data_IF_018791027040
#
_entry.id   IF_018791027040
#
_cell.length_a   1.000
_cell.length_b   1.000
_cell.length_c   1.000
_cell.angle_alpha   90.00
_cell.angle_beta   90.00
_cell.angle_gamma   90.00
#
_symmetry.space_group_name_H-M   'P 1'
#
loop_
_entity.id
_entity.type
_entity.pdbx_description
1 polymer ?
#
# COMPACT_ATOMS: atom_id res chain seq x y z
N UNK A 1 2.66 14.79 25.24
CA UNK A 1 1.80 15.28 26.21
C UNK A 1 0.93 15.93 25.63
N UNK A 2 1.32 17.30 24.98
CA UNK A 2 0.33 17.59 24.40
C UNK A 2 -0.68 17.48 22.90
N UNK A 3 0.29 17.17 22.11
CA UNK A 3 0.32 16.13 20.61
C UNK A 3 -0.73 15.32 21.06
N UNK A 4 -0.86 14.28 21.43
CA UNK A 4 -1.83 12.93 21.30
C UNK A 4 -3.15 13.88 22.00
N UNK A 5 -3.18 14.18 22.96
CA UNK A 5 -3.89 15.05 23.41
C UNK A 5 -4.97 15.79 22.39
N UNK A 6 -4.52 16.78 21.64
CA UNK A 6 -5.03 17.42 20.80
C UNK A 6 -5.38 16.69 19.61
N UNK A 7 -4.92 15.91 19.34
CA UNK A 7 -5.39 14.45 18.41
C UNK A 7 -7.01 14.40 18.81
N UNK A 8 -6.37 13.47 20.10
CA UNK A 8 -8.10 13.23 20.60
C UNK A 8 -9.08 14.13 20.89
N UNK A 9 -8.81 15.48 21.14
CA UNK A 9 -9.53 16.38 21.10
C UNK A 9 -10.32 16.65 19.79
N UNK A 10 -9.09 16.53 18.46
CA UNK A 10 -9.95 16.84 17.56
C UNK A 10 -10.63 15.53 16.73
N UNK A 11 -10.82 14.61 17.44
CA UNK A 11 -11.08 13.70 16.90
C UNK A 11 -12.68 13.55 17.01
N UNK A 12 -12.69 13.61 18.64
CA UNK A 12 -14.10 13.91 19.53
C UNK A 12 -14.77 14.97 19.06
N UNK A 13 -14.34 16.20 18.78
CA UNK A 13 -14.89 17.34 17.65
C UNK A 13 -15.47 16.94 16.68
N UNK A 14 -15.00 16.24 15.99
CA UNK A 14 -15.75 15.90 14.52
C UNK A 14 -16.71 14.89 14.64
N UNK A 15 -16.32 13.45 15.57
CA UNK A 15 -17.22 12.84 16.09
C UNK A 15 -18.70 13.61 16.75
N UNK A 16 -18.50 14.89 17.54
CA UNK A 16 -19.73 14.89 18.38
C UNK A 16 -19.96 16.05 17.42
N UNK A 17 -19.35 16.58 16.02
CA UNK A 17 -20.19 17.34 14.89
C UNK A 17 -21.10 16.62 14.19
N UNK A 18 -21.05 15.40 14.48
CA UNK A 18 -22.01 14.55 13.16
C UNK A 18 -22.26 15.00 11.61
N UNK A 19 -20.79 15.52 11.73
CA UNK A 19 -20.61 16.20 10.16
C UNK A 19 -20.54 15.09 9.55
N UNK A 20 -20.80 15.02 8.23
CA UNK A 20 -20.24 13.88 7.21
C UNK A 20 -19.30 14.06 6.33
N UNK A 21 -19.01 15.08 6.39
CA UNK A 21 -18.17 15.99 5.16
C UNK A 21 -16.59 16.36 5.97
N UNK A 22 -15.84 15.71 6.27
CA UNK A 22 -14.06 15.48 6.70
C UNK A 22 -13.79 16.66 6.79
N UNK A 23 -13.31 16.91 4.94
CA UNK A 23 -12.62 18.24 4.91
C UNK A 23 -13.60 19.43 4.75
N UNK A 24 -14.83 20.10 5.02
CA UNK A 24 -15.95 20.90 5.26
C UNK A 24 -15.29 21.28 6.68
N UNK A 25 -16.08 20.02 7.51
CA UNK A 25 -15.58 20.48 9.08
C UNK A 25 -14.71 20.66 9.42
N UNK A 26 -13.05 20.41 8.70
CA UNK A 26 -11.68 20.59 8.99
C UNK A 26 -11.65 22.05 8.87
N UNK A 27 -12.47 22.45 7.54
CA UNK A 27 -12.28 24.05 7.18
C UNK A 27 -12.90 24.62 7.89
N UNK A 28 -14.21 24.89 8.55
CA UNK A 28 -15.06 25.45 9.02
C UNK A 28 -14.33 25.69 10.65
N UNK A 29 -14.00 24.45 11.37
CA UNK A 29 -13.47 24.03 12.50
C UNK A 29 -11.98 24.99 12.61
N UNK A 30 -11.12 25.44 11.64
CA UNK A 30 -9.89 25.63 11.59
C UNK A 30 -10.04 26.76 11.75
N UNK A 31 -11.35 27.66 11.20
CA UNK A 31 -11.79 29.27 10.82
C UNK A 31 -11.90 29.44 12.20
N UNK A 32 -12.39 28.84 13.16
CA UNK A 32 -12.80 29.33 14.36
C UNK A 32 -11.36 29.76 14.80
N UNK A 33 -10.29 29.59 14.35
CA UNK A 33 -8.76 29.65 15.08
C UNK A 33 -7.93 30.46 14.39
N UNK A 34 -7.70 30.37 13.26
CA UNK A 34 -7.47 31.01 11.66
C UNK A 34 -7.66 30.92 10.74
N UNK A 35 -8.24 32.11 10.76
CA UNK A 35 -9.60 32.31 9.11
C UNK A 35 -8.15 32.24 7.79
N UNK A 36 -7.06 32.81 7.87
CA UNK A 36 -6.13 33.32 6.65
C UNK A 36 -5.80 31.22 6.10
N UNK A 37 -5.70 30.51 7.38
CA UNK A 37 -5.19 28.95 7.07
C UNK A 37 -6.60 28.31 6.40
N UNK A 38 -7.50 28.28 7.04
CA UNK A 38 -9.01 28.59 6.62
C UNK A 38 -8.77 28.69 5.22
N UNK A 39 -8.77 29.93 4.40
CA UNK A 39 -8.99 29.91 3.21
C UNK A 39 -7.56 29.39 2.43
N UNK A 40 -6.73 29.21 3.04
CA UNK A 40 -5.97 28.22 2.11
C UNK A 40 -6.53 27.21 1.81
N UNK A 41 -6.98 26.32 2.43
CA UNK A 41 -7.26 24.55 2.97
C UNK A 41 -8.77 25.07 1.80
N UNK A 42 -9.70 25.90 1.98
CA UNK A 42 -10.69 26.16 0.96
C UNK A 42 -9.80 26.10 -0.62
N UNK A 43 -9.21 27.07 -0.92
CA UNK A 43 -8.57 27.02 -2.56
C UNK A 43 -7.92 25.00 -2.55
N UNK A 44 -7.00 24.90 -1.24
CA UNK A 44 -6.75 23.84 -1.79
C UNK A 44 -7.36 22.50 -2.04
N UNK A 45 -8.69 22.68 -1.27
CA UNK A 45 -9.84 21.72 -1.49
C UNK A 45 -10.41 21.82 -3.25
N UNK A 46 -10.66 23.26 -3.38
CA UNK A 46 -11.27 23.43 -5.06
C UNK A 46 -10.01 22.73 -5.32
N UNK A 47 -8.86 22.86 -5.46
CA UNK A 47 -7.49 22.44 -6.41
C UNK A 47 -7.81 21.08 -6.49
N UNK A 48 -7.53 20.26 -5.45
CA UNK A 48 -7.94 18.76 -5.22
C UNK A 48 -9.32 18.43 -5.84
N UNK A 49 -10.71 18.98 -5.83
CA UNK A 49 -11.53 18.26 -6.39
C UNK A 49 -11.69 18.53 -8.25
N UNK A 50 -11.51 20.07 -8.50
CA UNK A 50 -11.23 20.29 -9.88
C UNK A 50 -10.25 19.55 -10.35
N UNK A 51 -8.94 18.34 -9.83
CA UNK A 51 -8.07 17.48 -10.49
C UNK A 51 -8.59 16.46 -10.30
N UNK A 52 -9.64 15.85 -9.14
CA UNK A 52 -10.15 14.89 -9.44
C UNK A 52 -11.55 14.58 -10.71
N UNK A 53 -12.10 15.82 -11.00
CA UNK A 53 -12.89 16.08 -12.57
C UNK A 53 -12.12 15.83 -13.51
N UNK A 54 -10.76 16.65 -13.50
CA UNK A 54 -10.46 15.79 -14.97
C UNK A 54 -9.90 14.57 -14.84
N UNK A 55 -9.45 13.87 -13.73
CA UNK A 55 -9.22 12.38 -14.05
C UNK A 55 -10.66 11.48 -14.57
N UNK A 56 -12.08 12.00 -14.05
CA UNK A 56 -13.03 11.21 -14.30
C UNK A 56 -13.16 11.68 -15.43
N UNK A 57 -12.49 12.05 -16.53
CA UNK A 57 -12.60 12.02 -17.78
C UNK A 57 -11.22 10.81 -18.24
N UNK A 58 -10.97 10.11 -17.53
CA UNK A 58 -9.77 9.45 -18.15
C UNK A 58 -9.97 8.53 -17.81
N UNK A 59 -10.66 8.33 -15.83
CA UNK A 59 -10.67 7.01 -15.65
C UNK A 59 -11.94 7.05 -14.96
N UNK A 60 -12.28 5.85 -14.43
CA UNK A 60 -13.46 5.74 -13.53
C UNK A 60 -13.02 5.72 -12.00
N UNK A 61 -13.92 6.87 -11.40
CA UNK A 61 -13.28 7.09 -10.43
C UNK A 61 -14.62 6.85 -9.66
N UNK A 62 -14.76 6.27 -8.59
CA UNK A 62 -15.00 5.90 -7.14
C UNK A 62 -15.34 6.46 -5.83
N UNK A 63 -16.21 7.38 -5.81
CA UNK A 63 -16.15 7.81 -3.92
C UNK A 63 -16.44 6.53 -3.19
N UNK A 64 -15.53 6.39 -2.14
CA UNK A 64 -15.93 4.93 -1.07
C UNK A 64 -16.91 5.59 -0.51
N UNK A 65 -17.64 6.60 -0.06
CA UNK A 65 -18.60 7.07 0.81
C UNK A 65 -20.29 7.00 -0.24
N UNK A 66 -19.47 7.06 -1.59
CA UNK A 66 -21.12 6.33 -2.35
C UNK A 66 -21.09 5.01 -2.22
N UNK A 67 -20.34 4.46 -1.50
CA UNK A 67 -20.62 2.59 -1.84
C UNK A 67 -21.03 1.87 -0.56
N UNK A 68 -22.56 1.44 -0.68
CA UNK A 68 -23.43 1.58 0.65
C UNK A 68 -22.64 0.04 1.39
N UNK A 69 -22.32 0.66 2.71
CA UNK A 69 -22.11 -0.70 3.61
C UNK A 69 -20.75 -1.01 3.18
N UNK A 70 -19.92 -0.03 2.75
CA UNK A 70 -18.07 -0.55 2.46
C UNK A 70 -18.02 -0.92 3.56
N UNK A 71 -18.05 -0.16 4.83
CA UNK A 71 -17.42 -0.72 5.88
C UNK A 71 -17.39 -1.82 6.95
N UNK A 72 -19.06 -1.95 6.44
CA UNK A 72 -19.75 -3.39 6.86
C UNK A 72 -19.39 -4.45 6.31
N UNK A 73 -18.58 -5.77 7.32
CA UNK A 73 -18.98 -6.99 6.57
C UNK A 73 -19.11 -8.03 8.02
N UNK A 74 -19.80 -8.95 7.24
CA UNK A 74 -20.35 -10.01 8.57
C UNK A 74 -21.18 -9.71 9.80
N UNK A 75 -21.33 -8.87 9.77
CA UNK A 75 -22.27 -7.90 11.14
C UNK A 75 -20.74 -7.42 11.58
N UNK A 76 -19.38 -6.88 11.12
CA UNK A 76 -18.67 -6.01 11.93
C UNK A 76 -19.02 -4.91 11.06
N UNK A 77 -18.61 -3.79 12.04
CA UNK A 77 -18.05 -2.48 11.19
C UNK A 77 -17.43 -1.63 11.71
N UNK A 78 -16.16 -1.31 10.21
CA UNK A 78 -14.93 -0.99 10.26
C UNK A 78 -14.34 0.79 10.39
N UNK A 79 -15.56 1.48 10.02
CA UNK A 79 -15.65 2.89 10.03
C UNK A 79 -14.67 3.38 11.06
N UNK A 80 -15.28 3.20 12.50
CA UNK A 80 -14.68 3.81 13.84
C UNK A 80 -12.75 3.62 12.93
N UNK A 81 -12.59 2.46 12.84
CA UNK A 81 -11.27 2.41 12.84
C UNK A 81 -10.66 2.72 11.70
N UNK A 82 -11.21 2.96 10.52
CA UNK A 82 -11.08 4.19 9.47
C UNK A 82 -10.13 5.31 9.51
N UNK A 83 -11.68 5.85 10.80
CA UNK A 83 -11.70 7.07 10.92
C UNK A 83 -10.06 7.57 12.39
N UNK A 84 -10.04 6.48 13.07
CA UNK A 84 -9.03 6.26 13.82
C UNK A 84 -7.53 6.82 13.38
N UNK A 85 -7.46 6.07 11.60
CA UNK A 85 -6.36 5.83 11.12
C UNK A 85 -6.38 7.54 10.43
N UNK A 86 -7.25 8.09 10.14
CA UNK A 86 -7.21 8.98 9.29
C UNK A 86 -7.27 10.39 10.13
N UNK A 87 -8.29 10.74 11.56
CA UNK A 87 -7.97 11.18 12.13
C UNK A 87 -7.24 11.53 13.36
N UNK A 88 -7.04 10.18 14.12
CA UNK A 88 -6.23 10.46 15.13
C UNK A 88 -4.86 10.24 14.88
N UNK A 89 -4.00 9.41 13.69
CA UNK A 89 -3.22 8.85 13.25
C UNK A 89 -2.80 10.21 12.28
N UNK A 90 -3.33 10.51 11.07
CA UNK A 90 -3.00 11.16 10.12
C UNK A 90 -2.29 10.19 9.37
N UNK A 91 -2.69 8.39 9.54
CA UNK A 91 -1.65 7.78 8.77
C UNK A 91 -2.16 6.75 7.71
N UNK A 92 -2.46 7.32 6.90
CA UNK A 92 -3.34 7.50 5.20
C UNK A 92 -2.62 6.37 4.35
N UNK A 93 -1.85 5.63 4.83
CA UNK A 93 -1.23 3.88 4.65
C UNK A 93 -1.72 2.84 5.36
N UNK A 94 -2.34 3.10 6.88
CA UNK A 94 -3.47 2.22 7.00
C UNK A 94 -4.32 2.23 6.89
N UNK A 95 -5.38 3.68 6.79
CA UNK A 95 -6.69 3.82 6.15
C UNK A 95 -6.96 3.02 4.99
N UNK A 96 -5.43 3.34 4.17
CA UNK A 96 -6.13 2.88 2.82
C UNK A 96 -5.75 1.20 2.75
N UNK A 97 -5.28 0.55 4.24
CA UNK A 97 -4.95 -0.93 4.11
C UNK A 97 -6.42 -1.42 4.40
N UNK A 98 -7.26 -0.68 5.20
CA UNK A 98 -8.49 -1.08 5.60
C UNK A 98 -9.24 -0.94 4.09
N UNK A 99 -9.38 -0.22 3.90
CA UNK A 99 -10.24 0.38 2.23
C UNK A 99 -10.02 -0.61 1.27
N UNK A 100 -8.29 -0.98 0.69
CA UNK A 100 -8.62 -2.03 -0.30
C UNK A 100 -8.91 -3.40 0.02
N UNK A 101 -9.02 -4.03 1.25
CA UNK A 101 -9.30 -4.83 1.62
C UNK A 101 -10.79 -4.93 1.68
N UNK A 102 -12.14 -3.95 2.19
CA UNK A 102 -13.23 -3.77 2.23
C UNK A 102 -13.80 -3.51 0.83
N UNK A 103 -13.04 -2.91 0.22
CA UNK A 103 -13.40 -3.02 -1.49
C UNK A 103 -13.54 -4.48 -1.97
N UNK A 104 -12.23 -5.13 -2.19
CA UNK A 104 -11.57 -6.11 -2.81
C UNK A 104 -12.46 -7.63 -2.62
N UNK A 105 -13.17 -7.11 -1.16
CA UNK A 105 -14.18 -8.42 -0.36
C UNK A 105 -15.46 -7.91 -0.88
N UNK A 106 -15.88 -6.83 -1.24
CA UNK A 106 -17.44 -6.26 -1.92
C UNK A 106 -17.60 -6.58 -3.13
N UNK A 107 -15.91 -6.09 -3.88
CA UNK A 107 -16.12 -6.28 -5.29
C UNK A 107 -15.51 -7.07 -6.07
N UNK A 108 -14.82 -7.90 -4.90
CA UNK A 108 -13.46 -8.95 -5.94
C UNK A 108 -12.40 -8.17 -6.95
N UNK A 109 -11.94 -9.07 -7.80
CA UNK A 109 -11.05 -8.25 -8.73
C UNK A 109 -9.86 -7.97 -8.00
N UNK A 110 -8.32 -7.60 -8.39
CA UNK A 110 -7.27 -6.74 -8.27
C UNK A 110 -7.67 -5.75 -7.63
N UNK A 111 -6.72 -5.01 -6.74
CA UNK A 111 -6.21 -3.87 -6.24
C UNK A 111 -4.67 -3.69 -6.30
N UNK A 112 -4.39 -2.94 -6.96
CA UNK A 112 -3.38 -2.41 -7.51
C UNK A 112 -2.70 -1.08 -6.68
N UNK A 113 -1.59 -1.04 -6.45
CA UNK A 113 -0.95 0.47 -5.49
C UNK A 113 -0.30 1.13 -6.64
N UNK A 114 -0.59 2.52 -6.96
CA UNK A 114 -0.07 3.46 -7.81
C UNK A 114 1.30 3.73 -8.36
N UNK A 115 2.27 3.01 -7.76
CA UNK A 115 3.40 2.79 -7.41
C UNK A 115 3.95 1.46 -8.31
N UNK A 116 2.91 0.78 -8.70
CA UNK A 116 2.95 -0.26 -9.06
C UNK A 116 2.68 -0.45 -10.15
N UNK A 117 3.35 -1.05 -11.64
CA UNK A 117 3.26 -1.23 -13.12
C UNK A 117 3.05 -2.37 -13.33
N UNK A 118 1.98 -2.86 -14.58
CA UNK A 118 2.20 -3.96 -15.64
C UNK A 118 3.78 -4.47 -15.93
N UNK A 119 4.01 -5.98 -15.97
CA UNK A 119 4.85 -6.44 -15.98
C UNK A 119 5.99 -6.00 -17.41
N UNK A 120 6.96 -5.76 -17.51
CA UNK A 120 7.21 -4.98 -18.68
C UNK A 120 8.49 -6.25 -19.53
N UNK A 121 8.47 -7.55 -19.04
CA UNK A 121 9.63 -8.26 -19.23
C UNK A 121 9.82 -8.74 -20.80
N UNK A 122 8.20 -8.82 -21.40
CA UNK A 122 8.13 -9.19 -22.68
C UNK A 122 8.36 -8.22 -23.66
N UNK A 123 8.66 -6.82 -22.88
CA UNK A 123 9.57 -5.67 -23.66
C UNK A 123 10.99 -5.92 -23.90
N UNK A 124 11.45 -7.21 -23.58
CA UNK A 124 12.81 -7.19 -22.86
C UNK A 124 13.53 -8.60 -23.59
N UNK A 125 13.07 -9.27 -24.61
CA UNK A 125 13.06 -10.16 -25.00
C UNK A 125 14.84 -10.60 -25.75
N UNK A 126 15.34 -9.77 -25.98
CA UNK A 126 16.88 -9.96 -26.17
C UNK A 126 17.67 -9.90 -24.99
N UNK A 127 17.66 -8.90 -24.14
CA UNK A 127 18.24 -8.67 -22.92
C UNK A 127 18.43 -9.55 -21.92
N UNK A 128 16.66 -10.49 -21.82
CA UNK A 128 16.28 -11.30 -20.45
C UNK A 128 17.20 -12.61 -21.40
N UNK A 129 17.02 -12.90 -22.64
CA UNK A 129 18.01 -14.07 -23.41
C UNK A 129 19.28 -14.16 -23.00
N UNK A 130 19.94 -13.11 -23.18
CA UNK A 130 21.50 -12.70 -23.10
C UNK A 130 21.89 -12.44 -21.79
N UNK A 131 21.58 -11.61 -20.76
CA UNK A 131 21.73 -11.70 -19.67
C UNK A 131 20.47 -12.25 -18.59
N UNK A 132 20.28 -13.52 -18.32
CA UNK A 132 19.47 -13.85 -17.43
C UNK A 132 19.24 -13.56 -16.12
N UNK A 133 21.09 -13.22 -15.42
CA UNK A 133 20.74 -12.82 -14.50
C UNK A 133 20.17 -11.33 -14.00
N UNK A 134 20.38 -10.25 -15.15
CA UNK A 134 19.60 -9.27 -14.94
C UNK A 134 18.54 -9.08 -14.83
N UNK A 135 17.50 -10.18 -14.69
CA UNK A 135 15.87 -10.46 -14.67
C UNK A 135 16.13 -10.60 -13.18
N UNK A 136 16.77 -10.95 -12.11
CA UNK A 136 16.77 -10.97 -11.17
C UNK A 136 17.30 -9.87 -10.36
N UNK A 137 17.51 -8.66 -11.06
CA UNK A 137 18.15 -7.40 -10.11
C UNK A 137 16.94 -6.12 -10.28
N UNK A 138 16.46 -6.07 -9.03
CA UNK A 138 15.61 -5.07 -8.43
C UNK A 138 16.07 -3.34 -9.21
N UNK A 139 17.55 -2.81 -9.24
CA UNK A 139 17.79 -1.62 -9.79
C UNK A 139 17.49 -1.87 -11.31
N UNK A 140 17.89 -3.14 -12.08
CA UNK A 140 17.11 -3.22 -13.87
C UNK A 140 15.51 -3.57 -13.61
N UNK A 141 15.18 -3.86 -12.90
CA UNK A 141 13.53 -3.51 -13.14
C UNK A 141 12.83 -1.60 -12.79
N UNK A 142 13.82 -1.34 -11.95
CA UNK A 142 13.58 0.12 -12.18
C UNK A 142 14.08 0.69 -13.98
N UNK A 143 15.30 0.42 -13.93
CA UNK A 143 15.44 0.55 -15.50
C UNK A 143 14.64 0.46 -16.36
N UNK A 144 14.18 -0.82 -16.87
CA UNK A 144 13.82 -1.09 -17.29
C UNK A 144 11.94 -0.43 -17.57
N UNK A 145 11.43 -0.34 -16.02
CA UNK A 145 10.11 0.62 -16.16
C UNK A 145 10.16 2.20 -16.85
N UNK A 146 11.63 2.77 -16.25
CA UNK A 146 11.37 4.17 -16.67
C UNK A 146 12.37 3.87 -18.23
N UNK A 147 12.62 2.98 -18.80
CA UNK A 147 12.92 2.94 -20.01
C UNK A 147 11.49 2.82 -21.09
N UNK A 148 10.60 2.06 -20.37
CA UNK A 148 9.82 2.13 -20.87
C UNK A 148 8.54 3.05 -20.65
N UNK A 149 8.00 3.98 -19.05
CA UNK A 149 8.02 5.19 -19.38
C UNK A 149 8.19 6.11 -20.29
N UNK A 150 9.50 6.52 -20.59
CA UNK A 150 10.28 7.41 -21.49
C UNK A 150 9.05 7.21 -22.70
N UNK A 151 9.24 5.81 -23.58
CA UNK A 151 8.66 5.37 -24.54
C UNK A 151 7.07 6.06 -24.73
N UNK A 152 6.48 5.89 -23.41
CA UNK A 152 5.18 6.76 -23.19
C UNK A 152 4.85 8.03 -23.55
N UNK A 153 6.65 8.38 -22.57
CA UNK A 153 6.35 9.77 -22.76
C UNK A 153 6.53 10.80 -24.10
N UNK A 154 7.34 9.51 -24.68
CA UNK A 154 8.35 10.36 -26.27
C UNK A 154 7.40 10.26 -27.14
N UNK A 155 6.40 9.15 -27.21
CA UNK A 155 5.59 8.72 -28.22
C UNK A 155 3.97 9.41 -28.06
N UNK A 156 3.81 10.34 -27.16
CA UNK A 156 2.90 10.56 -26.70
C UNK A 156 1.35 9.53 -26.56
N UNK A 157 1.98 8.07 -26.42
CA UNK A 157 0.80 6.69 -26.49
C UNK A 157 -0.09 7.64 -25.16
N UNK A 158 0.17 8.26 -24.53
CA UNK A 158 -1.26 7.97 -23.44
C UNK A 158 -1.59 9.66 -23.88
N UNK A 159 -2.94 9.77 -22.89
CA UNK A 159 -3.20 11.49 -23.24
C UNK A 159 -2.27 12.08 -21.71
N UNK A 160 -1.96 11.15 -20.85
CA UNK A 160 -1.17 12.06 -19.62
C UNK A 160 0.64 12.28 -19.49
N UNK A 161 0.80 11.27 -21.07
CA UNK A 161 2.01 11.54 -21.47
C UNK A 161 3.06 13.38 -21.33
N UNK A 162 2.39 14.70 -21.11
CA UNK A 162 2.42 15.27 -21.12
C UNK A 162 3.45 16.27 -20.34
N UNK A 163 3.59 14.92 -19.15
CA UNK A 163 4.28 15.29 -18.04
C UNK A 163 5.93 15.37 -18.76
N UNK A 164 6.56 16.58 -18.43
CA UNK A 164 8.17 16.39 -18.44
C UNK A 164 8.86 15.29 -17.48
N UNK A 165 8.88 14.34 -18.14
CA UNK A 165 9.92 13.26 -17.69
C UNK A 165 11.54 13.88 -17.09
N UNK A 166 11.75 13.62 -16.01
CA UNK A 166 13.28 13.72 -15.68
C UNK A 166 13.53 12.66 -16.68
N UNK A 167 14.16 13.60 -17.69
CA UNK A 167 15.16 12.87 -19.23
C UNK A 167 16.44 12.50 -18.17
N UNK A 168 17.07 12.99 -17.41
CA UNK A 168 18.04 12.60 -17.01
C UNK A 168 18.39 11.42 -15.51
N UNK A 169 16.85 10.51 -15.13
CA UNK A 169 16.77 9.70 -14.30
C UNK A 169 16.97 8.39 -15.19
N UNK A 170 17.15 8.14 -16.05
CA UNK A 170 17.67 7.02 -16.73
C UNK A 170 19.36 7.14 -16.85
N UNK A 171 19.40 8.52 -17.18
CA UNK A 171 20.97 8.61 -17.13
C UNK A 171 21.95 8.20 -15.87
N UNK A 172 21.13 9.05 -14.53
CA UNK A 172 21.24 8.65 -13.29
C UNK A 172 21.17 7.54 -12.44
N UNK A 173 20.86 6.76 -13.33
CA UNK A 173 20.87 5.51 -12.95
C UNK A 173 21.54 4.54 -13.59
N UNK A 174 21.81 4.80 -14.69
CA UNK A 174 22.72 4.01 -15.30
C UNK A 174 23.84 4.36 -15.01
N UNK A 175 24.76 5.79 -14.68
CA UNK A 175 25.73 6.24 -14.41
C UNK A 175 26.25 5.82 -12.73
N UNK A 176 25.03 5.37 -12.08
CA UNK A 176 25.13 5.36 -10.73
C UNK A 176 25.56 3.89 -10.30
N UNK A 177 24.62 3.20 -11.02
CA UNK A 177 24.67 1.28 -10.81
C UNK A 177 25.22 0.66 -11.92
N UNK A 178 25.28 1.25 -13.13
CA UNK A 178 25.56 -0.11 -14.36
C UNK A 178 26.51 1.02 -15.16
N UNK A 179 27.38 1.67 -14.74
CA UNK A 179 28.73 2.27 -15.62
C UNK A 179 29.89 1.68 -16.08
N UNK A 180 29.87 -0.21 -15.36
CA UNK A 180 30.70 -1.34 -15.96
C UNK A 180 29.59 -1.89 -17.16
N UNK A 181 28.61 -2.17 -17.38
CA UNK A 181 27.44 -2.39 -17.92
C UNK A 181 26.99 -2.90 -19.46
N UNK A 182 28.23 -1.89 -20.20
CA UNK A 182 28.08 -1.01 -21.42
C UNK A 182 27.37 -1.80 -22.60
N UNK A 183 27.54 -3.33 -22.19
CA UNK A 183 27.06 -4.23 -23.41
C UNK A 183 25.62 -4.53 -22.71
N UNK A 184 25.01 -4.70 -21.27
CA UNK A 184 24.20 -4.85 -21.27
C UNK A 184 22.72 -3.73 -21.44
N UNK A 185 23.18 -2.15 -21.45
CA UNK A 185 22.44 -0.82 -21.58
C UNK A 185 22.73 -1.20 -22.86
N UNK A 186 23.51 -1.26 -23.91
CA UNK A 186 23.75 -1.46 -25.35
C UNK A 186 22.39 -2.17 -25.56
N UNK A 187 22.16 -3.59 -25.16
CA UNK A 187 20.97 -4.32 -25.23
C UNK A 187 19.65 -3.74 -24.63
N UNK A 188 19.54 -3.70 -23.73
CA UNK A 188 18.49 -2.45 -23.38
C UNK A 188 17.51 -1.82 -24.45
N UNK A 189 18.92 -0.94 -25.32
CA UNK A 189 18.18 -0.18 -25.82
C UNK A 189 17.80 -0.78 -27.17
N UNK A 190 18.61 -1.90 -27.49
CA UNK A 190 18.32 -2.47 -28.88
C UNK A 190 16.49 -2.88 -28.45
N UNK A 191 16.60 -3.53 -27.26
CA UNK A 191 15.03 -4.08 -27.18
C UNK A 191 14.06 -2.97 -27.02
N UNK A 192 14.18 -1.51 -26.41
CA UNK A 192 13.56 -0.36 -26.27
C UNK A 192 13.09 0.13 -27.80
N UNK A 193 14.25 -0.09 -28.56
CA UNK A 193 13.80 0.73 -30.30
C UNK A 193 13.12 0.05 -30.85
N UNK A 194 13.04 -1.43 -30.21
CA UNK A 194 12.25 -2.46 -31.02
C UNK A 194 10.64 -2.34 -30.29
N UNK A 195 10.57 -1.47 -29.62
CA UNK A 195 9.01 -1.66 -28.96
C UNK A 195 7.66 -0.86 -29.72
N UNK A 196 6.93 -1.65 -30.42
CA UNK A 196 5.72 -0.58 -30.97
C UNK A 196 4.25 -0.51 -29.93
N UNK A 197 3.54 -0.17 -30.43
CA UNK A 197 2.29 0.02 -29.42
C UNK A 197 1.51 -1.17 -28.94
N UNK A 198 1.30 -2.01 -29.91
CA UNK A 198 1.08 -3.68 -29.90
C UNK A 198 1.53 -3.95 -28.80
N UNK A 199 3.05 -4.32 -28.63
CA UNK A 199 3.86 -5.14 -27.87
C UNK A 199 4.10 -4.76 -26.47
N UNK A 200 3.66 -3.23 -26.27
CA UNK A 200 3.42 -2.41 -25.24
C UNK A 200 2.17 -2.68 -24.53
N UNK A 201 1.36 -2.86 -24.92
CA UNK A 201 -0.26 -3.24 -24.58
C UNK A 201 -0.42 -4.38 -24.43
N UNK A 202 0.09 -5.53 -23.52
CA UNK A 202 -0.64 -6.48 -23.32
C UNK A 202 -1.93 -6.47 -22.96
N UNK A 203 -2.75 -7.32 -23.63
CA UNK A 203 -4.24 -7.83 -23.15
C UNK A 203 -3.61 -8.03 -21.45
N UNK A 204 -4.50 -7.31 -20.75
CA UNK A 204 -4.76 -7.66 -18.92
C UNK A 204 -5.85 -8.60 -19.07
N UNK A 205 -5.62 -10.20 -17.84
CA UNK A 205 -6.22 -11.00 -17.80
C UNK A 205 -6.19 -11.15 -16.39
N UNK A 206 -7.31 -10.74 -15.82
CA UNK A 206 -7.16 -11.30 -14.10
C UNK A 206 -6.52 -12.55 -13.55
N UNK A 207 -5.83 -12.75 -12.65
CA UNK A 207 -5.16 -13.61 -12.81
C UNK A 207 -5.88 -14.94 -11.91
N UNK A 208 -5.98 -16.19 -11.96
CA UNK A 208 -7.07 -17.54 -11.34
C UNK A 208 -6.37 -17.46 -9.62
N UNK A 209 -7.55 -16.94 -8.95
CA UNK A 209 -7.48 -17.41 -7.74
C UNK A 209 -8.53 -18.22 -7.55
N UNK A 210 -8.03 -18.96 -6.15
CA UNK A 210 -9.35 -19.96 -5.60
C UNK A 210 -10.67 -19.21 -5.26
N UNK A 211 -11.47 -19.66 -5.41
CA UNK A 211 -12.94 -19.12 -4.87
C UNK A 211 -13.43 -18.29 -3.53
N UNK A 212 -12.40 -18.93 -2.36
CA UNK A 212 -11.84 -18.83 -1.50
C UNK A 212 -11.16 -18.07 -0.98
N UNK A 213 -10.43 -17.56 -1.89
CA UNK A 213 -9.05 -17.49 -1.74
C UNK A 213 -8.65 -16.14 -1.72
N UNK A 214 -7.18 -15.72 -1.67
CA UNK A 214 -6.52 -14.27 -1.63
C UNK A 214 -5.28 -14.72 -2.67
N UNK A 215 -4.89 -13.90 -3.21
CA UNK A 215 -3.51 -13.95 -4.00
C UNK A 215 -3.05 -12.72 -3.66
N UNK A 216 -1.57 -12.52 -2.65
CA UNK A 216 -0.41 -11.41 -2.93
C UNK A 216 0.39 -11.51 -3.58
N UNK A 217 0.99 -9.92 -3.51
CA UNK A 217 2.53 -9.91 -4.33
C UNK A 217 3.42 -10.37 -3.48
N UNK A 218 4.36 -11.25 -4.36
CA UNK A 218 5.32 -11.83 -3.85
C UNK A 218 6.24 -11.08 -4.39
N UNK A 219 7.65 -11.18 -3.57
CA UNK A 219 8.57 -10.70 -4.13
C UNK A 219 9.51 -11.37 -5.09
N UNK A 220 9.60 -10.21 -6.49
CA UNK A 220 10.45 -10.88 -7.39
C UNK A 220 11.98 -11.98 -6.64
N UNK A 221 12.53 -11.25 -6.49
CA UNK A 221 13.81 -11.08 -6.17
C UNK A 221 14.14 -11.79 -4.22
N UNK A 222 13.25 -11.96 -3.98
CA UNK A 222 13.08 -12.37 -2.03
C UNK A 222 12.18 -13.88 -2.16
N UNK A 223 12.69 -14.23 -1.52
CA UNK A 223 12.13 -15.41 -1.18
C UNK A 223 11.44 -15.58 0.26
N UNK A 224 10.04 -15.89 0.12
CA UNK A 224 8.96 -15.81 0.90
C UNK A 224 8.61 -14.58 1.82
N UNK A 225 9.25 -13.46 1.10
CA UNK A 225 8.82 -12.36 0.84
C UNK A 225 7.37 -11.53 0.39
N UNK A 226 6.24 -11.00 0.77
CA UNK A 226 5.26 -10.73 0.49
C UNK A 226 4.59 -9.26 0.41
N UNK A 227 4.39 -8.84 -0.03
CA UNK A 227 3.45 -7.67 -0.44
C UNK A 227 2.38 -7.45 -0.31
N UNK A 228 1.43 -6.69 0.15
CA UNK A 228 0.01 -5.82 -0.19
C UNK A 228 -0.12 -4.89 -1.09
N UNK A 229 0.64 -4.27 -1.88
CA UNK A 229 0.70 -3.37 -3.40
C UNK A 229 -0.39 -3.98 -4.46
N UNK A 230 -0.30 -5.43 -4.44
CA UNK A 230 -1.13 -6.11 -5.02
C UNK A 230 -1.88 -7.13 -4.71
N UNK A 231 -3.03 -7.54 -4.23
CA UNK A 231 -4.05 -8.54 -3.88
C UNK A 231 -4.94 -8.70 -5.01
N UNK A 232 -5.40 -9.74 -5.02
CA UNK A 232 -6.12 -10.73 -6.18
C UNK A 232 -7.38 -11.68 -4.59
N UNK A 233 -8.68 -11.48 -5.04
CA UNK A 233 -9.83 -11.81 -4.83
C UNK A 233 -10.91 -11.86 -5.52
N UNK A 234 -11.83 -12.93 -5.07
CA UNK A 234 -13.36 -13.32 -5.56
C UNK A 234 -13.73 -12.31 -4.25
N UNK A 235 -15.15 -11.94 -5.00
CA UNK A 235 -15.97 -11.21 -4.01
C UNK A 235 -16.48 -11.89 -3.30
N UNK A 236 -16.74 -11.74 -2.00
CA UNK A 236 -17.08 -12.70 -0.52
C UNK A 236 -16.16 -13.53 -0.15
N UNK A 237 -14.75 -13.31 -0.80
CA UNK A 237 -13.57 -14.42 -0.28
C UNK A 237 -13.73 -14.35 1.14
N UNK A 238 -13.62 -15.44 1.45
CA UNK A 238 -13.58 -16.08 2.96
C UNK A 238 -12.31 -15.64 3.39
N UNK A 239 -10.82 -15.38 2.77
CA UNK A 239 -10.06 -15.19 3.44
C UNK A 239 -9.90 -13.85 3.82
N UNK A 240 -10.40 -12.85 3.06
CA UNK A 240 -10.53 -11.99 3.09
C UNK A 240 -11.48 -11.50 4.34
N UNK A 241 -12.14 -12.45 4.47
CA UNK A 241 -13.72 -12.05 6.17
C UNK A 241 -12.43 -12.30 7.14
N UNK A 242 -11.71 -13.62 6.71
CA UNK A 242 -11.05 -13.76 8.21
C UNK A 242 -10.01 -12.52 8.81
N UNK A 243 -9.02 -12.24 7.58
CA UNK A 243 -8.29 -11.39 7.67
C UNK A 243 -8.73 -9.68 8.17
N UNK A 244 -9.84 -9.25 7.40
CA UNK A 244 -10.68 -8.37 8.29
C UNK A 244 -11.16 -8.95 9.54
N UNK A 245 -11.60 -10.04 10.08
CA UNK A 245 -12.33 -10.16 11.32
C UNK A 245 -10.82 -10.03 12.18
N UNK A 246 -9.55 -10.31 11.89
CA UNK A 246 -8.94 -10.17 12.66
C UNK A 246 -8.33 -9.00 12.78
N UNK A 247 -8.25 -8.23 11.59
CA UNK A 247 -7.73 -6.83 12.10
C UNK A 247 -8.55 -5.99 12.63
N UNK A 248 -10.37 -6.35 12.74
CA UNK A 248 -11.28 -5.66 13.74
C UNK A 248 -10.62 -6.77 15.22
N UNK A 249 -10.53 -7.28 15.39
CA UNK A 249 -10.05 -8.04 17.02
C UNK A 249 -8.88 -7.19 17.24
N UNK A 250 -8.06 -7.38 16.57
CA UNK A 250 -6.37 -6.06 17.11
C UNK A 250 -7.13 -4.87 17.42
N UNK A 251 -7.58 -4.18 16.60
CA UNK A 251 -8.38 -2.60 17.16
C UNK A 251 -8.96 -2.63 18.05
N UNK A 252 -10.23 -3.60 18.21
CA UNK A 252 -10.58 -4.12 19.36
C UNK A 252 -9.56 -4.46 20.87
N UNK A 253 -9.06 -4.96 20.79
CA UNK A 253 -8.04 -4.94 21.70
C UNK A 253 -7.34 -3.69 22.09
N UNK A 254 -6.94 -3.25 21.13
CA UNK A 254 -6.25 -1.67 20.95
C UNK A 254 -7.19 -0.69 22.25
N UNK A 255 -8.40 -0.64 21.70
CA UNK A 255 -9.59 0.05 21.98
C UNK A 255 -9.98 -0.15 23.59
N UNK A 256 -10.28 -1.67 23.87
CA UNK A 256 -10.47 -2.04 25.18
C UNK A 256 -9.37 -1.96 25.80
N UNK A 257 -8.20 -1.96 25.94
CA UNK A 257 -6.92 -1.86 26.47
C UNK A 257 -6.07 -0.17 26.86
N UNK A 258 -7.24 1.13 26.00
CA UNK A 258 -7.03 2.25 26.08
C UNK A 258 -5.67 2.82 25.04
N UNK A 259 -5.04 1.68 23.94
CA UNK A 259 -4.02 2.07 23.49
C UNK A 259 -4.45 2.42 22.00
N UNK A 260 -5.99 3.35 21.48
CA UNK A 260 -6.04 4.20 20.95
C UNK A 260 -6.20 5.70 21.64
N UNK A 261 -6.50 5.64 22.27
CA UNK A 261 -6.92 7.59 23.27
C UNK A 261 -6.30 7.79 23.69
N UNK A 262 -5.01 6.96 25.04
CA UNK A 262 -4.60 7.34 25.99
C UNK A 262 -3.01 7.26 25.62
N UNK A 263 -2.45 8.41 26.23
CA UNK A 263 -0.52 8.50 25.68
C UNK A 263 -0.49 7.07 26.87
N UNK A 264 -0.28 5.62 26.56
CA UNK A 264 0.27 4.83 27.44
C UNK A 264 1.48 5.18 28.26
N UNK A 265 2.51 5.72 27.51
CA UNK A 265 4.26 5.39 27.83
C UNK A 265 3.94 6.98 29.06
N UNK A 266 3.14 7.61 28.98
CA UNK A 266 3.05 9.00 29.49
C UNK A 266 1.74 9.39 30.02
N UNK A 267 0.74 8.45 30.72
CA UNK A 267 -0.45 8.11 31.27
C UNK A 267 0.20 8.03 32.54
N UNK A 268 -0.47 8.57 33.91
CA UNK A 268 -0.55 8.77 35.19
C UNK A 268 -1.63 7.63 35.58
N UNK A 269 -2.46 7.22 34.96
CA UNK A 269 -2.82 5.91 35.15
C UNK A 269 -2.18 4.64 35.13
N UNK A 270 -1.31 4.28 36.49
CA UNK A 270 -1.14 3.15 36.66
C UNK A 270 -2.07 1.52 36.02
N UNK A 271 -2.98 1.73 35.87
CA UNK A 271 -3.54 0.57 35.57
C UNK A 271 -3.91 0.68 34.58
N UNK A 272 -4.00 1.37 33.41
CA UNK A 272 -3.49 1.12 31.53
C UNK A 272 -2.01 0.48 31.33
N UNK A 273 -1.35 1.14 32.30
CA UNK A 273 0.29 0.39 31.96
C UNK A 273 0.50 -0.82 32.31
N UNK A 274 -0.34 -1.36 33.68
CA UNK A 274 -0.22 -2.21 34.17
C UNK A 274 -0.76 -3.36 33.34
N UNK A 275 -2.01 -3.06 32.65
CA UNK A 275 -2.68 -3.65 31.80
C UNK A 275 -2.54 -4.53 30.40
N UNK A 276 -1.20 -3.52 29.60
CA UNK A 276 -0.35 -3.66 28.73
C UNK A 276 0.87 -4.07 28.75
N UNK A 277 1.48 -4.04 30.36
CA UNK A 277 2.88 -5.01 30.69
C UNK A 277 2.76 -6.22 31.10
N UNK A 278 1.45 -6.34 31.33
CA UNK A 278 0.65 -7.95 32.27
C UNK A 278 0.33 -8.96 30.62
N UNK A 279 0.02 -7.90 29.44
CA UNK A 279 -0.53 -8.68 28.09
C UNK A 279 0.63 -9.38 27.67
N UNK A 280 -0.02 -10.97 26.81
CA UNK A 280 0.78 -11.43 26.33
C UNK A 280 1.80 -10.96 25.42
N UNK A 281 2.80 -11.22 24.74
CA UNK A 281 4.39 -10.88 24.31
C UNK A 281 3.80 -10.47 23.04
N UNK A 282 2.68 -11.49 22.60
CA UNK A 282 2.40 -11.08 21.17
C UNK A 282 1.39 -9.69 20.90
N UNK A 283 0.98 -8.97 21.86
CA UNK A 283 0.10 -7.93 21.97
C UNK A 283 0.56 -6.40 22.23
N UNK A 284 1.69 -6.54 22.77
CA UNK A 284 2.91 -5.73 23.18
C UNK A 284 3.56 -5.23 21.49
N UNK A 285 3.48 -5.51 20.73
CA UNK A 285 3.58 -4.91 19.51
C UNK A 285 2.59 -3.62 18.84
N UNK A 286 1.38 -3.80 19.46
CA UNK A 286 0.66 -2.76 19.12
C UNK A 286 0.95 -1.26 20.20
N UNK A 287 1.08 -1.50 21.41
CA UNK A 287 1.74 -0.32 22.43
C UNK A 287 2.02 0.70 21.65
N UNK A 288 2.87 0.80 20.81
CA UNK A 288 3.27 2.07 19.98
C UNK A 288 2.48 2.83 18.82
N UNK A 289 1.41 2.18 19.18
CA UNK A 289 -0.23 2.64 17.99
C UNK A 289 0.11 4.24 17.74
N UNK A 290 0.03 5.15 18.61
CA UNK A 290 -0.03 6.43 18.84
C UNK A 290 1.47 7.33 18.11
N UNK A 291 2.35 6.21 18.46
CA UNK A 291 3.61 7.20 17.48
C UNK A 291 4.78 6.23 16.75
N UNK A 292 3.69 5.36 15.61
CA UNK A 292 4.29 4.85 14.73
C UNK A 292 5.17 5.45 13.82
N UNK A 293 4.44 6.59 13.72
CA UNK A 293 4.82 7.39 12.33
C UNK A 293 6.01 8.76 13.09
N UNK A 294 6.10 8.43 14.47
CA UNK A 294 7.07 9.49 15.17
C UNK A 294 8.32 8.93 15.51
N UNK A 295 8.13 7.64 15.95
CA UNK A 295 9.35 6.62 16.23
C UNK A 295 9.71 6.09 15.02
N UNK A 296 10.54 5.82 14.63
CA UNK A 296 11.26 5.10 13.36
C UNK A 296 11.93 3.87 13.18
N UNK A 297 11.41 3.26 15.02
CA UNK A 297 11.92 1.65 15.30
C UNK A 297 10.09 0.65 14.82
N UNK A 298 9.22 1.60 15.31
CA UNK A 298 8.05 0.57 15.53
C UNK A 298 7.24 0.69 14.51
N UNK A 299 6.79 -1.02 13.99
CA UNK A 299 6.08 -0.61 12.75
C UNK A 299 4.63 -1.55 13.39
N UNK A 300 3.85 -0.75 13.83
CA UNK A 300 2.71 -1.32 14.12
C UNK A 300 1.45 -0.67 12.48
N UNK A 301 1.66 -0.47 12.10
CA UNK A 301 0.71 -0.09 10.46
C UNK A 301 1.01 -1.93 9.98
N UNK A 302 2.30 -2.68 10.01
CA UNK A 302 2.70 -3.67 8.85
C UNK A 302 1.14 -4.69 9.59
N UNK A 303 1.78 -4.41 10.90
CA UNK A 303 1.31 -5.73 11.69
C UNK A 303 -0.52 -5.49 12.19
N UNK A 304 -0.88 -4.28 11.73
CA UNK A 304 -2.21 -3.92 12.39
C UNK A 304 -3.07 -4.17 11.03
N UNK A 305 -2.69 -3.15 9.74
CA UNK A 305 -3.42 -3.25 8.61
C UNK A 305 -2.76 -3.56 7.15
N UNK A 306 -1.20 -3.79 7.57
CA UNK A 306 -0.55 -3.87 6.82
C UNK A 306 -0.44 -5.40 5.97
N UNK A 307 1.33 -5.35 5.11
CA UNK A 307 1.31 -7.20 4.88
C UNK A 307 1.37 -8.20 5.66
N UNK A 308 1.87 -7.28 6.17
CA UNK A 308 2.22 -8.74 7.96
C UNK A 308 0.76 -9.08 8.90
N UNK A 309 -0.15 -8.75 8.85
CA UNK A 309 -1.03 -9.16 9.08
C UNK A 309 -1.59 -10.14 8.43
N UNK A 310 -1.73 -9.86 6.97
CA UNK A 310 -2.31 -10.48 5.76
C UNK A 310 -1.47 -11.77 5.75
N UNK A 311 -0.35 -11.86 5.74
CA UNK A 311 0.77 -12.93 5.70
C UNK A 311 0.44 -13.98 6.75
N UNK A 312 0.70 -13.18 8.01
CA UNK A 312 -0.06 -14.15 9.60
C UNK A 312 -1.51 -14.53 9.15
N UNK A 313 -1.75 -14.04 9.12
CA UNK A 313 -3.46 -14.90 8.97
C UNK A 313 -3.27 -15.82 8.00
N UNK A 314 -2.76 -15.99 7.32
CA UNK A 314 -2.57 -16.82 5.77
C UNK A 314 -1.72 -18.01 6.19
N UNK A 315 -0.63 -18.03 7.07
CA UNK A 315 0.69 -18.49 7.69
C UNK A 315 -0.77 -19.81 8.76
N UNK A 316 -1.48 -18.73 9.68
CA UNK A 316 -1.71 -19.58 10.57
C UNK A 316 -2.99 -20.84 10.27
N UNK A 317 -3.46 -19.77 9.44
CA UNK A 317 -4.60 -20.78 8.85
C UNK A 317 -4.09 -22.06 8.28
N UNK A 318 -2.50 -21.96 7.21
CA UNK A 318 -1.86 -23.31 6.81
C UNK A 318 -1.57 -23.83 7.88
N UNK A 319 -1.07 -23.74 8.90
CA UNK A 319 -1.11 -23.95 10.05
C UNK A 319 -2.16 -24.95 10.68
N UNK A 320 -3.00 -24.33 11.18
CA UNK A 320 -4.40 -24.55 11.09
C UNK A 320 -5.27 -25.85 10.58
N UNK A 321 -5.29 -25.71 8.85
CA UNK A 321 -5.67 -26.44 8.22
C UNK A 321 -4.95 -28.05 7.71
N UNK A 322 -3.49 -28.14 7.73
CA UNK A 322 -2.63 -28.73 7.47
C UNK A 322 -1.97 -29.89 8.36
N UNK A 323 -2.07 -28.94 9.41
CA UNK A 323 -1.32 -29.94 10.84
C UNK A 323 0.12 -29.71 10.94
N UNK A 324 0.63 -28.91 10.62
CA UNK A 324 1.96 -28.73 10.12
C UNK A 324 3.15 -28.01 10.64
N UNK A 325 2.99 -27.89 12.64
CA UNK A 325 3.26 -27.45 13.51
C UNK A 325 4.66 -27.75 13.35
N UNK A 326 5.04 -28.45 12.89
CA UNK A 326 6.87 -28.46 12.49
C UNK A 326 7.27 -28.09 11.61
N UNK A 327 6.72 -26.99 10.68
CA UNK A 327 7.08 -26.56 9.33
C UNK A 327 7.62 -25.03 10.11
N UNK A 328 8.21 -24.22 9.82
CA UNK A 328 8.81 -22.95 10.02
C UNK A 328 7.99 -21.89 9.23
N UNK A 329 7.83 -20.91 9.69
CA UNK A 329 6.80 -19.83 8.96
C UNK A 329 7.07 -19.35 7.52
N UNK A 330 8.88 -19.79 7.78
CA UNK A 330 9.41 -19.35 6.47
C UNK A 330 9.27 -20.28 5.49
N UNK A 331 9.15 -21.32 5.82
CA UNK A 331 8.80 -22.92 4.58
C UNK A 331 7.35 -22.72 4.41
N UNK A 332 6.37 -22.37 5.05
CA UNK A 332 5.22 -22.13 4.86
C UNK A 332 5.05 -20.92 3.76
N UNK A 333 5.38 -19.76 3.62
CA UNK A 333 5.95 -18.76 2.81
C UNK A 333 6.47 -19.20 1.40
N UNK A 334 7.40 -20.10 1.75
CA UNK A 334 8.10 -20.14 0.22
C UNK A 334 6.65 -21.25 -0.17
N UNK A 335 6.15 -22.45 0.24
CA UNK A 335 5.44 -23.09 -0.09
C UNK A 335 3.90 -22.46 -0.89
N UNK A 336 3.56 -21.61 0.07
CA UNK A 336 2.47 -20.61 -0.51
C UNK A 336 3.21 -19.24 -1.61
N UNK A 337 4.18 -19.34 -1.99
CA UNK A 337 4.90 -18.68 -3.35
C UNK A 337 4.80 -19.63 -4.07
N UNK A 338 4.34 -20.94 -4.41
CA UNK A 338 4.28 -21.83 -5.42
C UNK A 338 3.03 -21.74 -6.76
N UNK A 339 3.66 -21.42 -7.68
CA UNK A 339 2.34 -21.02 -8.95
C UNK A 339 0.86 -21.47 -9.12
N UNK A 340 1.29 -23.40 -8.58
CA UNK A 340 0.07 -24.12 -8.53
C UNK A 340 -1.06 -24.03 -7.41
N UNK A 341 -0.83 -23.34 -6.37
CA UNK A 341 -1.38 -23.09 -5.00
C UNK A 341 -2.43 -21.59 -5.16
N UNK A 342 -1.80 -20.90 -6.65
CA UNK A 342 -2.67 -20.08 -6.78
C UNK A 342 -2.66 -18.38 -5.86
N UNK A 343 -2.06 -18.42 -4.43
CA UNK A 343 -1.75 -17.40 -3.26
C UNK A 343 -0.72 -16.33 -3.61
N UNK A 344 0.16 -16.54 -4.20
CA UNK A 344 1.31 -15.58 -5.40
C UNK A 344 0.88 -14.34 -6.02
N UNK A 345 1.39 -13.69 -6.74
CA UNK A 345 1.14 -13.07 -7.83
C UNK A 345 2.91 -12.32 -8.29
N UNK A 346 2.98 -12.42 -9.06
CA UNK A 346 4.68 -12.16 -9.89
C UNK A 346 4.53 -11.24 -11.30
N UNK A 347 3.61 -11.46 -11.50
CA UNK A 347 3.45 -10.91 -13.04
C UNK A 347 3.31 -9.27 -12.90
N UNK A 348 4.12 -8.12 -12.61
CA UNK A 348 3.85 -7.15 -12.16
C UNK A 348 5.68 -6.61 -12.14
N UNK A 349 5.86 -5.17 -12.25
CA UNK A 349 6.80 -4.10 -12.04
C UNK A 349 6.51 -3.63 -10.68
N UNK A 350 7.37 -4.30 -9.66
CA UNK A 350 7.04 -3.63 -8.33
C UNK A 350 8.45 -2.77 -8.09
N UNK A 351 9.30 -2.80 -8.88
CA UNK A 351 10.71 -1.54 -8.62
C UNK A 351 10.50 -0.80 -9.49
N UNK A 352 9.53 0.54 -9.10
CA UNK A 352 9.65 1.64 -9.95
C UNK A 352 10.50 2.64 -9.76
N UNK A 353 10.52 3.75 -10.06
CA UNK A 353 11.07 5.01 -9.86
C UNK A 353 10.08 6.04 -8.79
N UNK A 354 8.94 5.23 -8.56
CA UNK A 354 7.96 5.90 -7.79
C UNK A 354 7.75 4.89 -6.38
N UNK A 355 8.07 3.66 -6.32
CA UNK A 355 8.34 3.02 -5.40
C UNK A 355 9.53 2.92 -4.81
N UNK A 356 10.65 3.68 -5.60
CA UNK A 356 12.00 4.03 -4.63
C UNK A 356 11.57 5.19 -3.79
N UNK A 357 10.98 6.32 -4.68
CA UNK A 357 10.55 7.31 -4.14
C UNK A 357 9.67 7.32 -2.52
N UNK A 358 8.85 6.34 -2.74
CA UNK A 358 7.80 5.99 -1.45
C UNK A 358 8.87 5.41 -0.88
N UNK A 359 9.56 4.60 -0.54
CA UNK A 359 10.51 3.85 0.04
C UNK A 359 11.28 4.54 1.14
N UNK A 360 11.13 3.72 2.04
CA UNK A 360 12.62 4.72 3.58
C UNK A 360 13.62 4.55 2.74
N UNK A 361 14.42 4.07 1.49
CA UNK A 361 15.11 4.06 0.74
C UNK A 361 14.92 5.39 0.25
N UNK A 362 15.08 6.53 0.82
CA UNK A 362 14.98 7.61 0.06
C UNK A 362 16.48 7.70 -0.76
N UNK A 363 16.91 7.72 -1.52
CA UNK A 363 18.15 7.76 -2.44
C UNK A 363 18.54 9.50 -2.64
N UNK A 364 18.64 9.97 -2.08
CA UNK A 364 19.11 11.56 -2.29
C UNK A 364 20.01 11.98 -3.60
N UNK A 365 20.35 10.93 -4.16
CA UNK A 365 21.67 11.29 -5.42
C UNK A 365 21.02 10.85 -6.27
N UNK A 366 19.45 10.58 -6.53
CA UNK A 366 18.85 9.60 -8.29
C UNK A 366 17.62 10.88 -8.47
N UNK A 367 17.00 11.17 -7.05
CA UNK A 367 16.37 12.21 -7.30
C UNK A 367 16.38 13.83 -7.36
N UNK A 368 16.40 14.55 -8.01
CA UNK A 368 16.77 16.34 -7.85
C UNK A 368 15.53 16.61 -7.22
N UNK A 369 15.62 17.67 -6.53
CA UNK A 369 14.40 17.66 -5.63
C UNK A 369 13.58 19.07 -6.89
#
# INVERSE_FOLDING_TARGET
MAFIKHQSDWFEAFVESQEKHLDEWLIDHTRVYDADIATELEHRLYRVRHRYYRLTKLVTLIDIASIDSLFVFSGFDLEPYYLYEVLLRNNLAAASDIVRLLVLYHQGGMYVDFDTLPSFEHCFPKTNRRFPEWVSNNMVDVLKAELVMNVFRTQQLTRFARCQGDHQLVDNIVVTFFDDDKEQIKSLHEDVAAITEDKLFNPFILPPVHKEGLALTKAKNSVGEFNNNVLIAPKGSKLIRIVLTMMSSRYRYMEDNGIIFDDIFNSRDCDVNKRVMESEEYWLRFSDYRYDHLRSSDNVTLFLSGPSLVLEVLISLAYEVFDIEGCSPNAVAFAMSHPGLKMAFEHQTQFTAEHMRSTWLRNQNLFSD
#
